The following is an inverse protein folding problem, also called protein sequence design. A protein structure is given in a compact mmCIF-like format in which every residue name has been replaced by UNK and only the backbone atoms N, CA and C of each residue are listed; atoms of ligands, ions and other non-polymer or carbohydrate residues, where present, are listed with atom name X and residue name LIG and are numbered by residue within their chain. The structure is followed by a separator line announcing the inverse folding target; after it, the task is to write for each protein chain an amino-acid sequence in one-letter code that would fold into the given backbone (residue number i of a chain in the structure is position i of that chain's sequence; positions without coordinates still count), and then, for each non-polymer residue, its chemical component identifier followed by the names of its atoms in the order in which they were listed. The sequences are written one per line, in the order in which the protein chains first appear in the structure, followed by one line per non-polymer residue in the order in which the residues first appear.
data_IF_724349274845
#
_entry.id   IF_724349274845
#
_cell.length_a   1.000
_cell.length_b   1.000
_cell.length_c   1.000
_cell.angle_alpha   90.00
_cell.angle_beta   90.00
_cell.angle_gamma   90.00
#
_symmetry.space_group_name_H-M   'P 1'
#
loop_
_entity.id
_entity.type
_entity.pdbx_description
1 polymer ?
#
# COMPACT_ATOMS: atom_id res chain seq x y z
N UNK A 1 -3.92 -18.77 -16.96
CA UNK A 1 -5.60 -18.35 -16.62
C UNK A 1 -5.88 -17.54 -15.77
N UNK A 2 -6.60 -16.51 -16.02
CA UNK A 2 -7.11 -15.25 -17.14
C UNK A 2 -6.68 -14.10 -17.09
N UNK A 3 -5.69 -13.13 -17.69
CA UNK A 3 -5.67 -11.78 -17.23
C UNK A 3 -6.92 -11.47 -18.24
N UNK A 4 -7.83 -11.94 -18.89
CA UNK A 4 -9.03 -11.97 -19.56
C UNK A 4 -10.39 -11.99 -19.20
N UNK A 5 -10.21 -12.12 -17.57
CA UNK A 5 -11.88 -12.39 -16.97
C UNK A 5 -11.43 -10.84 -15.81
N UNK A 6 -10.48 -10.65 -15.60
CA UNK A 6 -10.45 -8.92 -14.79
C UNK A 6 -10.50 -8.22 -15.95
N UNK A 7 -10.63 -7.97 -16.97
CA UNK A 7 -10.54 -6.77 -18.13
C UNK A 7 -12.13 -7.12 -18.14
N UNK A 8 -12.70 -7.40 -18.09
CA UNK A 8 -14.22 -7.22 -18.64
C UNK A 8 -15.48 -6.44 -17.50
N UNK A 9 -14.95 -7.04 -16.08
CA UNK A 9 -15.89 -6.09 -15.55
C UNK A 9 -15.84 -4.71 -15.52
N UNK A 10 -14.57 -3.98 -15.43
CA UNK A 10 -14.63 -2.57 -15.75
C UNK A 10 -14.60 -2.06 -16.78
N UNK A 11 -14.72 -2.40 -17.92
CA UNK A 11 -14.80 -1.59 -18.95
C UNK A 11 -13.20 -1.68 -19.40
N UNK A 12 -12.29 -1.71 -19.08
CA UNK A 12 -10.88 -1.20 -19.60
C UNK A 12 -10.21 -2.39 -20.11
N UNK A 13 -10.31 -2.13 -21.44
CA UNK A 13 -9.38 -2.97 -22.66
C UNK A 13 -7.72 -3.15 -22.20
N UNK A 14 -7.16 -3.69 -22.19
CA UNK A 14 -5.97 -4.45 -21.84
C UNK A 14 -5.34 -3.47 -20.49
N UNK A 15 -6.27 -3.46 -19.63
CA UNK A 15 -5.76 -3.33 -17.56
C UNK A 15 -6.25 -4.50 -16.87
N UNK A 16 -5.03 -3.88 -15.72
CA UNK A 16 -4.80 -4.94 -14.89
C UNK A 16 -6.29 -4.55 -13.72
N UNK A 17 -6.52 -5.28 -12.66
CA UNK A 17 -7.62 -4.83 -11.54
C UNK A 17 -7.43 -4.09 -10.75
N UNK A 18 -6.14 -3.06 -10.94
CA UNK A 18 -6.04 -1.80 -10.09
C UNK A 18 -5.46 -0.56 -10.76
N UNK A 19 -4.70 -1.09 -12.03
CA UNK A 19 -4.92 -0.25 -12.85
C UNK A 19 -5.07 -0.29 -14.38
N UNK A 20 -5.24 1.05 -15.30
CA UNK A 20 -5.47 1.15 -16.70
C UNK A 20 -3.99 0.42 -17.47
N UNK A 21 -4.09 0.15 -18.52
CA UNK A 21 -2.92 0.39 -19.41
C UNK A 21 -2.37 1.64 -18.97
N UNK A 22 -0.73 1.41 -19.53
CA UNK A 22 0.10 2.05 -19.17
C UNK A 22 0.41 2.93 -20.13
N UNK A 23 0.16 4.31 -20.11
CA UNK A 23 0.39 5.37 -21.06
C UNK A 23 1.46 6.78 -20.48
N UNK A 24 2.35 6.12 -20.13
CA UNK A 24 3.24 6.67 -19.88
C UNK A 24 4.64 6.19 -19.59
N UNK A 25 5.65 6.53 -19.22
CA UNK A 25 7.33 5.99 -18.57
C UNK A 25 7.07 6.19 -17.19
N UNK A 26 6.68 6.83 -16.26
CA UNK A 26 6.27 7.17 -14.72
C UNK A 26 4.96 6.35 -14.65
N UNK A 27 4.14 5.39 -15.25
CA UNK A 27 3.20 4.82 -14.94
C UNK A 27 3.95 3.40 -14.43
N UNK A 28 4.83 3.10 -15.05
CA UNK A 28 5.22 1.06 -14.35
C UNK A 28 5.85 1.88 -12.96
N UNK A 29 6.84 3.15 -12.76
CA UNK A 29 6.99 3.02 -11.52
C UNK A 29 6.32 3.12 -10.29
N UNK A 30 5.00 4.19 -10.56
CA UNK A 30 4.13 4.33 -10.45
C UNK A 30 3.04 2.88 -9.90
N UNK A 31 2.71 2.35 -10.66
CA UNK A 31 1.97 0.96 -10.32
C UNK A 31 2.91 -0.14 -9.61
N UNK A 32 3.97 0.06 -9.70
CA UNK A 32 4.78 -1.02 -8.76
C UNK A 32 5.27 -0.52 -6.96
N UNK A 33 5.21 0.94 -7.35
CA UNK A 33 5.38 1.24 -5.71
C UNK A 33 4.02 1.37 -5.32
N UNK A 34 2.51 1.56 -5.66
CA UNK A 34 1.54 1.00 -5.34
C UNK A 34 1.45 -0.18 -4.75
N UNK A 35 1.37 -1.53 -5.68
CA UNK A 35 1.65 -2.72 -5.11
C UNK A 35 2.42 -3.20 -4.49
N UNK A 36 3.80 -2.41 -4.04
CA UNK A 36 4.68 -2.69 -2.84
C UNK A 36 4.20 -2.25 -1.67
N UNK A 37 3.03 -0.90 -1.25
CA UNK A 37 2.65 -0.39 -0.52
C UNK A 37 1.91 -1.04 -0.13
N UNK A 38 1.05 -1.64 -1.05
CA UNK A 38 -0.47 -2.35 -0.69
C UNK A 38 0.37 -4.16 -0.25
N UNK A 39 1.16 -4.39 -0.47
CA UNK A 39 1.37 -5.91 0.13
C UNK A 39 2.14 -5.32 1.45
N UNK A 40 3.00 -4.53 1.48
CA UNK A 40 3.38 -4.34 2.58
C UNK A 40 2.51 -3.90 3.65
N UNK A 41 1.22 -2.90 3.65
CA UNK A 41 -0.13 -3.11 4.40
C UNK A 41 -0.73 -4.51 4.61
N UNK A 42 -1.06 -5.30 3.48
CA UNK A 42 -1.54 -6.13 3.39
C UNK A 42 -0.73 -7.16 4.20
N UNK A 43 0.04 -7.19 4.85
CA UNK A 43 0.89 -8.14 5.38
C UNK A 43 0.98 -7.66 6.83
N UNK A 44 0.47 -6.67 7.32
CA UNK A 44 0.87 -6.16 8.22
C UNK A 44 -0.96 -6.00 8.99
N UNK A 45 -1.27 -5.85 8.18
CA UNK A 45 -3.28 -6.00 8.59
C UNK A 45 -3.30 -7.65 8.55
N UNK A 46 -2.59 -8.27 7.92
CA UNK A 46 -3.03 -9.87 8.15
C UNK A 46 -2.27 -10.54 9.75
N UNK A 47 -0.89 -9.74 9.79
CA UNK A 47 -0.56 -9.87 11.19
C UNK A 47 -1.03 -9.66 12.10
N UNK A 48 -1.68 -8.52 12.28
CA UNK A 48 -2.29 -7.65 13.43
C UNK A 48 -3.53 -8.53 13.95
N UNK A 49 -4.23 -8.55 11.98
CA UNK A 49 -5.29 -9.34 12.89
C UNK A 49 -5.29 -10.37 13.01
N UNK A 50 -4.37 -11.65 12.79
CA UNK A 50 -4.05 -12.46 12.85
C UNK A 50 -3.40 -13.32 14.48
N UNK A 51 -2.89 -12.28 15.00
CA UNK A 51 -2.25 -12.27 16.64
C UNK A 51 -4.17 -11.89 17.31
N UNK A 52 -4.42 -10.83 16.88
CA UNK A 52 -5.80 -10.26 17.84
C UNK A 52 -6.61 -11.65 17.36
N UNK A 53 -7.08 -12.42 16.36
CA UNK A 53 -7.62 -13.64 16.16
C UNK A 53 -6.97 -14.83 17.32
N UNK A 54 -5.42 -14.72 17.14
CA UNK A 54 -5.01 -15.65 17.85
C UNK A 54 -5.07 -15.69 19.56
N UNK A 55 -4.73 -14.30 19.87
CA UNK A 55 -5.20 -13.53 21.24
C UNK A 55 -6.33 -13.77 21.94
N UNK A 56 -7.80 -13.51 20.92
CA UNK A 56 -9.14 -13.90 21.59
C UNK A 56 -9.50 -15.27 21.51
N UNK A 57 -8.64 -15.96 20.61
CA UNK A 57 -9.33 -17.85 20.94
C UNK A 57 -8.37 -18.42 22.04
N UNK A 58 -7.02 -17.71 22.42
CA UNK A 58 -6.19 -18.61 23.46
C UNK A 58 -6.36 -17.99 24.87
N UNK A 59 -7.08 -16.61 25.03
CA UNK A 59 -7.09 -16.16 26.14
C UNK A 59 -8.67 -16.26 25.99
N UNK A 60 -9.51 -16.56 25.35
CA UNK A 60 -10.87 -16.89 25.72
C UNK A 60 -11.24 -17.32 27.45
N UNK A 61 -12.09 -16.85 27.85
CA UNK A 61 -12.87 -16.96 29.47
C UNK A 61 -13.24 -18.74 29.14
N UNK A 62 -12.77 -19.27 29.69
CA UNK A 62 -13.28 -20.98 29.80
C UNK A 62 -13.32 -21.20 31.28
N UNK A 63 -14.54 -22.57 31.77
CA UNK A 63 -14.53 -22.68 32.96
C UNK A 63 -12.93 -22.67 33.79
N UNK A 64 -12.89 -22.69 34.77
CA UNK A 64 -11.70 -23.33 35.28
C UNK A 64 -10.08 -22.20 35.11
N UNK A 65 -10.56 -21.53 34.00
CA UNK A 65 -9.27 -20.39 33.51
C UNK A 65 -8.80 -19.26 34.22
N UNK A 66 -8.24 -19.34 34.78
CA UNK A 66 -7.97 -18.14 36.02
C UNK A 66 -6.48 -17.11 35.15
N UNK A 67 -6.92 -16.46 34.67
CA UNK A 67 -5.93 -15.44 33.94
C UNK A 67 -4.52 -15.13 34.37
N UNK A 68 -3.14 -15.21 33.49
CA UNK A 68 -1.77 -15.44 33.88
C UNK A 68 -1.76 -14.01 34.29
N UNK A 69 -0.88 -14.27 35.29
CA UNK A 69 -0.08 -12.97 35.65
C UNK A 69 0.67 -12.28 34.49
N UNK A 70 0.49 -11.29 33.88
CA UNK A 70 0.39 -10.55 32.71
C UNK A 70 2.11 -9.77 33.24
N UNK A 71 2.67 -9.84 32.02
CA UNK A 71 4.34 -9.25 31.79
C UNK A 71 3.58 -7.61 31.44
N UNK A 72 3.83 -6.76 31.78
CA UNK A 72 3.25 -5.67 31.71
C UNK A 72 4.00 -4.86 30.72
N UNK A 73 5.38 -5.42 30.50
CA UNK A 73 6.79 -4.21 29.87
C UNK A 73 7.29 -5.69 28.96
N UNK A 74 7.86 -5.25 27.76
CA UNK A 74 8.76 -6.00 26.95
C UNK A 74 9.59 -5.06 26.10
N UNK A 75 10.90 -4.33 26.94
CA UNK A 75 11.28 -3.68 26.02
C UNK A 75 12.08 -4.12 24.43
N UNK A 76 12.26 -5.45 24.23
CA UNK A 76 12.98 -5.50 23.10
C UNK A 76 11.80 -5.54 22.23
N UNK A 77 10.45 -6.11 22.38
CA UNK A 77 8.86 -6.29 21.65
C UNK A 77 8.55 -4.59 21.34
N UNK A 78 8.62 -4.18 22.67
CA UNK A 78 8.43 -2.04 22.28
C UNK A 78 8.97 -1.77 21.59
N UNK A 79 10.35 -2.26 21.58
CA UNK A 79 11.77 -1.55 20.18
C UNK A 79 11.27 -1.83 18.93
N UNK A 80 11.12 -3.21 18.83
CA UNK A 80 10.89 -4.02 17.68
C UNK A 80 9.76 -3.48 16.64
N UNK A 81 8.83 -3.43 17.50
CA UNK A 81 7.11 -2.66 16.74
C UNK A 81 7.48 -1.60 16.79
N UNK A 82 8.32 -0.62 17.09
CA UNK A 82 8.77 0.58 16.91
C UNK A 82 9.52 1.33 15.65
N UNK A 83 10.76 0.62 15.75
CA UNK A 83 11.66 0.88 15.27
C UNK A 83 11.39 0.42 13.68
N UNK A 84 11.04 -1.01 13.19
CA UNK A 84 10.82 -1.67 12.63
C UNK A 84 9.57 -0.89 11.38
N UNK A 85 8.29 -0.39 11.88
CA UNK A 85 7.37 0.43 10.83
C UNK A 85 7.93 1.58 10.33
N UNK A 86 8.80 2.24 11.93
CA UNK A 86 9.28 3.59 11.83
C UNK A 86 10.38 3.40 10.15
N UNK A 87 10.80 2.75 10.05
CA UNK A 87 11.99 2.90 9.09
C UNK A 87 11.40 2.19 8.14
N UNK A 88 10.72 1.41 7.88
CA UNK A 88 9.85 1.52 6.57
C UNK A 88 9.35 2.38 5.69
N UNK A 89 8.02 3.27 6.75
CA UNK A 89 7.70 4.09 6.69
C UNK A 89 8.93 5.47 5.65
N UNK A 90 9.81 5.85 6.74
CA UNK A 90 10.67 6.44 6.11
C UNK A 90 11.26 5.86 4.71
N UNK A 91 11.51 5.24 4.61
CA UNK A 91 12.01 5.16 3.45
C UNK A 91 10.70 5.12 2.28
N UNK A 92 9.78 4.20 2.20
CA UNK A 92 8.48 4.98 1.45
C UNK A 92 8.89 6.18 1.16
N UNK A 93 8.49 7.22 1.96
CA UNK A 93 8.71 8.60 2.51
C UNK A 93 9.30 8.37 1.07
N UNK A 94 10.77 8.84 1.76
CA UNK A 94 11.99 9.02 0.52
C UNK A 94 11.98 8.58 -0.34
N UNK A 95 11.26 7.58 -0.76
CA UNK A 95 11.25 7.22 -2.54
C UNK A 95 10.00 7.68 -3.19
N UNK A 96 8.90 8.12 -2.28
CA UNK A 96 7.65 8.83 -2.90
C UNK A 96 8.08 10.43 -3.06
N UNK A 97 8.92 10.76 -2.37
CA UNK A 97 9.49 12.34 -2.80
C UNK A 97 10.09 11.99 -4.30
N UNK A 98 11.19 10.97 -4.06
CA UNK A 98 12.02 11.47 -5.38
C UNK A 98 11.09 11.22 -6.34
N UNK A 99 10.04 9.88 -6.82
CA UNK A 99 9.64 9.70 -7.55
C UNK A 99 8.63 11.40 -8.14
N UNK A 100 8.26 12.03 -7.20
CA UNK A 100 7.32 13.12 -7.33
C UNK A 100 8.00 14.37 -7.73
N UNK A 101 9.19 13.96 -7.48
CA UNK A 101 9.98 15.56 -7.91
C UNK A 101 10.52 15.15 -9.62
N UNK A 102 10.81 13.58 -10.22
CA UNK A 102 11.08 13.55 -11.27
C UNK A 102 9.86 13.82 -12.32
N UNK A 103 8.67 13.41 -11.29
CA UNK A 103 7.54 13.91 -12.58
C UNK A 103 7.17 15.42 -12.54
N UNK A 104 7.49 16.35 -11.45
CA UNK A 104 7.10 18.00 -11.32
C UNK A 104 7.96 18.44 -12.24
N UNK A 105 9.49 17.92 -12.89
CA UNK A 105 10.49 18.26 -13.52
C UNK A 105 10.08 17.75 -15.29
N UNK A 106 9.61 19.03 -16.03
CA UNK A 106 9.11 18.53 -17.55
C UNK A 106 10.64 18.45 -18.32
N UNK A 107 10.92 17.53 -19.00
CA UNK A 107 12.40 17.40 -19.78
C UNK A 107 12.16 18.79 -21.05
N UNK A 108 13.50 19.09 -21.52
CA UNK A 108 13.83 20.21 -22.26
C UNK A 108 12.83 20.11 -23.52
N UNK A 109 12.83 18.74 -24.20
CA UNK A 109 12.20 18.51 -25.20
C UNK A 109 10.61 18.15 -25.07
N UNK A 110 10.06 19.28 -24.47
CA UNK A 110 8.29 19.08 -24.45
C UNK A 110 7.70 20.32 -24.98
N UNK A 111 6.19 19.13 -25.81
CA UNK A 111 5.23 20.05 -26.31
C UNK A 111 4.31 20.77 -25.52
N UNK A 112 4.72 22.40 -25.67
CA UNK A 112 3.68 22.87 -25.15
C UNK A 112 2.15 22.62 -25.58
N UNK A 113 0.85 22.48 -24.50
CA UNK A 113 -0.31 22.24 -25.17
C UNK A 113 -1.55 22.87 -23.66
N UNK A 114 -1.47 23.83 -24.46
CA UNK A 114 -2.70 24.79 -24.13
C UNK A 114 -4.16 24.17 -24.04
N UNK A 115 -4.63 23.57 -22.87
CA UNK A 115 -6.04 23.80 -22.99
C UNK A 115 -6.88 24.40 -22.06
N UNK A 116 -7.86 24.66 -22.18
CA UNK A 116 -8.97 25.88 -21.89
C UNK A 116 -10.52 24.94 -21.41
N UNK A 117 -10.52 24.99 -20.53
CA UNK A 117 -12.29 24.47 -19.80
C UNK A 117 -13.27 25.08 -20.13
N UNK A 118 -14.51 24.87 -20.60
CA UNK A 118 -15.59 25.31 -20.37
C UNK A 118 -16.21 24.43 -19.22
N UNK A 119 -18.07 24.80 -19.31
CA UNK A 119 -18.69 23.89 -18.73
C UNK A 119 -18.78 22.52 -19.28
N UNK A 120 -18.80 21.14 -18.60
CA UNK A 120 -18.58 20.16 -19.36
C UNK A 120 -17.95 20.02 -20.44
N UNK A 121 -16.18 20.84 -20.99
CA UNK A 121 -16.07 20.45 -21.84
C UNK A 121 -14.47 20.99 -21.62
N UNK A 122 -13.38 20.65 -22.65
CA UNK A 122 -12.28 20.87 -22.75
C UNK A 122 -11.85 21.92 -23.82
#
# INVERSE_FOLDING_TARGET
MNAYITSCLLGQHQGSFFFPPKGSTFAEETDTFFMLILYISTFFFVLVVGAMIWFAVKYRRRPGYQGDSTALHNNALEIAWTVIPTLIVCWIFARGVQGYMDMMTPPPETVDIGVTASKWNW
#
